data_IF_631845303683
#
_entry.id   IF_631845303683
#
_cell.length_a   1.000
_cell.length_b   1.000
_cell.length_c   1.000
_cell.angle_alpha   90.00
_cell.angle_beta   90.00
_cell.angle_gamma   90.00
#
_symmetry.space_group_name_H-M   'P 1'
#
loop_
_entity.id
_entity.type
_entity.pdbx_description
1 polymer ?
#
# COMPACT_ATOMS: atom_id res chain seq x y z
N UNK A 1 11.76 3.60 2.07
CA UNK A 1 12.15 3.26 3.60
C UNK A 1 13.45 2.56 3.71
N UNK A 2 14.35 2.57 5.18
CA UNK A 2 15.37 2.01 5.22
C UNK A 2 15.35 0.92 4.57
N UNK A 3 16.87 -0.01 4.26
CA UNK A 3 17.42 -1.27 4.16
C UNK A 3 17.23 -2.47 5.86
N UNK A 4 17.53 -3.18 5.64
CA UNK A 4 17.59 -4.10 6.80
C UNK A 4 18.97 -4.71 6.67
N UNK A 5 19.77 -4.96 7.46
CA UNK A 5 21.16 -5.56 7.58
C UNK A 5 20.77 -7.10 7.77
N UNK A 6 21.27 -7.78 7.00
CA UNK A 6 21.12 -9.25 7.53
C UNK A 6 23.21 -9.97 7.44
N UNK A 7 22.75 -11.15 7.76
CA UNK A 7 24.12 -12.04 8.02
C UNK A 7 23.53 -13.28 7.17
N UNK A 8 24.54 -14.35 6.63
CA UNK A 8 23.75 -15.44 6.55
C UNK A 8 24.96 -16.51 6.64
N UNK A 9 24.24 -17.29 7.44
CA UNK A 9 25.09 -18.17 8.63
C UNK A 9 24.87 -19.23 7.20
N UNK A 10 26.04 -19.67 6.86
CA UNK A 10 26.76 -21.01 6.63
C UNK A 10 27.31 -22.47 7.12
N UNK A 11 27.29 -23.62 6.87
CA UNK A 11 27.19 -24.72 7.76
C UNK A 11 28.97 -24.39 7.92
N UNK A 12 29.40 -24.49 8.47
CA UNK A 12 31.07 -24.31 9.17
C UNK A 12 31.58 -23.16 9.34
N UNK A 13 31.20 -21.92 8.58
CA UNK A 13 31.43 -20.11 8.88
C UNK A 13 31.15 -19.83 10.33
N UNK A 14 31.80 -19.68 11.15
CA UNK A 14 31.33 -18.73 12.10
C UNK A 14 30.55 -17.21 12.44
N UNK A 15 31.46 -16.98 11.23
CA UNK A 15 30.80 -15.45 10.56
C UNK A 15 30.50 -15.30 9.66
N UNK A 16 29.17 -15.25 8.80
CA UNK A 16 28.99 -15.41 7.82
C UNK A 16 29.07 -13.84 7.15
N UNK A 17 29.37 -12.78 6.38
CA UNK A 17 29.10 -11.82 5.18
C UNK A 17 28.21 -11.10 5.54
N UNK A 18 28.20 -9.56 5.91
CA UNK A 18 26.94 -9.23 6.25
C UNK A 18 26.60 -8.08 5.25
N UNK A 19 24.84 -7.88 4.91
CA UNK A 19 24.61 -7.18 3.88
C UNK A 19 23.28 -6.51 4.05
N UNK A 20 23.01 -5.40 3.39
CA UNK A 20 21.62 -5.06 2.98
C UNK A 20 20.97 -5.28 1.84
N UNK A 21 19.43 -5.72 2.26
CA UNK A 21 18.35 -6.12 1.57
C UNK A 21 17.49 -5.33 2.08
N UNK A 22 16.39 -5.62 0.91
CA UNK A 22 14.81 -4.64 1.05
C UNK A 22 14.35 -5.45 2.30
N UNK A 23 13.76 -4.05 2.89
CA UNK A 23 13.09 -4.39 4.52
C UNK A 23 11.66 -5.41 4.06
N UNK A 24 10.80 -5.26 3.49
CA UNK A 24 9.64 -5.39 2.82
C UNK A 24 9.05 -6.22 1.77
N UNK A 25 10.16 -6.67 0.50
CA UNK A 25 9.87 -7.66 -0.55
C UNK A 25 10.63 -8.29 -0.08
N UNK A 26 10.15 -9.92 -0.21
CA UNK A 26 10.99 -11.43 0.13
C UNK A 26 11.94 -11.48 -1.14
N UNK A 27 11.03 -11.40 -2.30
CA UNK A 27 11.91 -11.54 -3.57
C UNK A 27 12.32 -10.36 -4.54
N UNK A 28 13.93 -10.36 -4.71
CA UNK A 28 14.43 -9.42 -5.38
C UNK A 28 13.79 -8.79 -6.62
N UNK A 29 12.60 -9.55 -7.12
CA UNK A 29 11.84 -9.32 -8.21
C UNK A 29 11.43 -7.42 -8.15
N UNK A 30 10.79 -8.02 -7.15
CA UNK A 30 9.87 -6.23 -6.57
C UNK A 30 10.54 -4.87 -6.53
N UNK A 31 11.79 -6.13 -5.51
CA UNK A 31 12.85 -4.94 -5.29
C UNK A 31 14.29 -5.48 -5.00
N UNK A 32 15.08 -5.25 -5.78
CA UNK A 32 16.32 -5.80 -6.59
C UNK A 32 17.57 -5.38 -5.20
N UNK A 33 17.27 -5.05 -4.61
CA UNK A 33 18.56 -3.78 -3.72
C UNK A 33 19.24 -4.49 -3.17
N UNK A 34 20.65 -4.63 -3.06
CA UNK A 34 21.94 -5.23 -2.15
C UNK A 34 22.73 -4.53 -2.24
N UNK A 35 23.16 -4.63 -0.84
CA UNK A 35 25.07 -3.98 -0.87
C UNK A 35 25.57 -4.63 0.08
N UNK A 36 26.60 -5.06 0.27
CA UNK A 36 27.19 -5.58 0.80
C UNK A 36 27.77 -4.27 2.22
N UNK A 37 27.94 -5.18 3.69
CA UNK A 37 28.37 -3.77 4.48
C UNK A 37 29.08 -3.10 4.16
N UNK A 38 30.88 -3.88 3.66
CA UNK A 38 31.80 -3.36 3.55
C UNK A 38 32.10 -2.68 2.16
N UNK A 39 31.14 -3.08 1.16
CA UNK A 39 30.84 -2.27 0.60
C UNK A 39 30.84 -1.07 0.08
N UNK A 40 32.48 -0.14 -0.17
CA UNK A 40 32.50 1.13 -0.76
C UNK A 40 31.19 1.76 -2.20
N UNK A 41 30.03 2.37 -2.04
CA UNK A 41 28.89 2.62 -2.97
C UNK A 41 29.92 3.88 -3.75
N UNK A 42 30.29 3.76 -4.71
CA UNK A 42 30.40 5.01 -5.91
C UNK A 42 29.09 5.69 -6.04
N UNK A 43 29.30 7.05 -6.03
CA UNK A 43 28.36 8.24 -6.49
C UNK A 43 27.86 8.03 -7.72
N UNK A 44 28.10 7.25 -8.53
CA UNK A 44 27.05 6.88 -9.72
C UNK A 44 26.31 6.04 -9.24
N UNK A 45 26.13 5.29 -8.47
CA UNK A 45 25.22 4.21 -7.81
C UNK A 45 24.48 4.83 -6.47
N UNK A 46 24.75 5.63 -6.37
CA UNK A 46 23.70 6.28 -5.44
C UNK A 46 22.81 7.26 -6.03
N UNK A 47 23.65 8.27 -7.25
CA UNK A 47 22.26 8.55 -7.99
C UNK A 47 21.28 8.00 -8.51
N UNK A 48 21.78 6.55 -9.06
CA UNK A 48 20.74 5.84 -10.28
C UNK A 48 19.73 5.21 -8.38
N UNK A 49 20.54 5.00 -7.90
CA UNK A 49 19.66 4.57 -6.57
C UNK A 49 18.43 4.99 -5.95
N UNK A 50 18.57 6.72 -6.17
CA UNK A 50 18.06 7.74 -5.63
C UNK A 50 16.44 8.09 -6.54
N UNK A 51 17.46 8.05 -8.28
CA UNK A 51 16.53 8.05 -9.18
C UNK A 51 15.64 6.63 -9.47
N UNK A 52 15.96 5.53 -9.05
CA UNK A 52 15.01 4.36 -8.41
C UNK A 52 13.74 4.17 -7.29
N UNK A 53 14.41 5.00 -6.48
CA UNK A 53 13.40 5.11 -5.48
C UNK A 53 12.77 6.68 -5.61
N UNK A 54 12.89 7.34 -6.33
CA UNK A 54 11.94 8.45 -7.01
C UNK A 54 10.84 7.98 -7.90
N UNK A 55 10.99 6.90 -8.88
CA UNK A 55 10.97 6.06 -9.91
C UNK A 55 9.61 5.38 -9.26
N UNK A 56 9.70 4.69 -8.19
CA UNK A 56 8.73 4.10 -7.28
C UNK A 56 8.21 4.45 -5.97
N UNK A 57 8.27 6.00 -6.14
CA UNK A 57 7.26 6.50 -4.67
C UNK A 57 6.09 6.55 -5.96
N UNK A 58 4.81 6.60 -5.01
CA UNK A 58 3.28 6.94 -4.99
C UNK A 58 3.09 8.06 -6.41
N UNK A 59 2.39 8.11 -7.48
CA UNK A 59 1.92 9.52 -8.39
C UNK A 59 1.86 10.22 -7.95
N UNK A 60 1.51 10.17 -6.60
CA UNK A 60 0.81 11.58 -5.55
C UNK A 60 1.39 11.76 -4.02
N UNK A 61 1.65 12.47 -3.48
CA UNK A 61 2.35 12.50 -2.19
C UNK A 61 0.97 12.47 -1.58
N UNK A 62 0.34 12.44 -0.09
CA UNK A 62 -0.26 12.34 0.51
C UNK A 62 -1.26 13.26 0.48
N UNK A 63 -0.98 14.46 0.56
CA UNK A 63 -1.09 16.03 0.76
C UNK A 63 -2.02 15.95 -0.74
N UNK A 64 -1.53 15.70 -1.40
CA UNK A 64 -2.14 15.54 -2.67
C UNK A 64 -3.43 14.73 -2.97
N UNK A 65 -2.88 13.40 -2.20
CA UNK A 65 -4.30 12.22 -1.70
C UNK A 65 -5.85 13.05 -1.18
N UNK A 66 -5.18 13.90 -0.39
CA UNK A 66 -6.16 14.70 0.60
C UNK A 66 -6.81 15.46 -0.07
N UNK A 67 -5.95 16.07 -0.70
CA UNK A 67 -6.80 17.58 -1.47
C UNK A 67 -7.75 16.92 -2.46
N UNK A 68 -7.55 15.65 -3.28
CA UNK A 68 -8.14 15.18 -4.50
C UNK A 68 -9.19 14.23 -3.94
N UNK A 69 -9.42 13.67 -2.62
CA UNK A 69 -10.06 12.86 -1.57
C UNK A 69 -11.08 13.93 -1.48
N UNK A 70 -11.51 15.06 -1.22
CA UNK A 70 -12.19 16.64 -0.93
C UNK A 70 -12.44 16.77 -1.84
N UNK A 71 -12.16 17.02 -2.86
CA UNK A 71 -12.31 17.39 -4.44
C UNK A 71 -13.33 16.84 -4.66
N UNK A 72 -13.17 15.27 -4.66
CA UNK A 72 -13.83 13.89 -5.20
C UNK A 72 -15.55 13.94 -4.55
N UNK A 73 -15.39 14.11 -2.95
CA UNK A 73 -16.32 13.67 -1.98
C UNK A 73 -17.64 14.86 -2.54
N UNK A 74 -17.00 16.13 -2.82
CA UNK A 74 -18.00 17.50 -3.13
C UNK A 74 -18.61 16.92 -4.73
N UNK A 75 -18.23 16.14 -5.24
CA UNK A 75 -18.76 16.02 -6.79
C UNK A 75 -19.89 15.55 -6.23
N UNK A 76 -20.83 15.90 -7.05
CA UNK A 76 -22.22 14.82 -7.39
C UNK A 76 -22.00 13.96 -7.74
N UNK A 77 -23.11 12.82 -7.46
CA UNK A 77 -23.07 11.09 -7.45
C UNK A 77 -22.32 10.77 -9.03
N UNK A 78 -23.23 11.58 -10.03
CA UNK A 78 -23.02 11.10 -11.66
C UNK A 78 -21.48 11.81 -12.13
N UNK A 79 -20.86 12.28 -11.07
CA UNK A 79 -19.05 12.77 -12.17
C UNK A 79 -18.49 11.45 -10.33
N UNK A 80 -18.65 10.93 -9.51
CA UNK A 80 -18.00 10.14 -8.99
C UNK A 80 -17.48 8.73 -9.65
N UNK A 81 -16.57 9.11 -10.30
CA UNK A 81 -15.86 7.49 -11.06
C UNK A 81 -14.51 7.05 -10.64
N UNK A 82 -14.59 5.79 -10.00
CA UNK A 82 -13.71 5.01 -9.76
C UNK A 82 -12.97 3.98 -11.08
N UNK A 83 -11.35 4.33 -11.22
CA UNK A 83 -10.95 3.64 -12.56
C UNK A 83 -10.66 2.44 -11.54
N UNK A 84 -10.63 1.05 -11.91
CA UNK A 84 -10.71 -0.35 -11.63
C UNK A 84 -8.80 -0.75 -12.15
N UNK A 85 -8.62 -0.56 -13.29
CA UNK A 85 -7.53 -0.34 -14.25
C UNK A 85 -6.71 0.06 -13.26
N UNK A 86 -6.46 1.32 -12.60
CA UNK A 86 -5.48 2.48 -12.21
C UNK A 86 -5.99 2.06 -10.38
N UNK A 87 -7.01 1.62 -10.02
CA UNK A 87 -6.90 1.75 -8.76
C UNK A 87 -7.16 3.17 -8.16
N UNK A 88 -7.53 4.08 -8.54
CA UNK A 88 -7.72 5.55 -8.43
C UNK A 88 -9.04 6.17 -8.35
N UNK A 89 -9.29 7.34 -7.47
CA UNK A 89 -10.68 7.75 -7.81
C UNK A 89 -10.11 8.89 -8.83
N UNK A 90 -10.92 9.34 -9.65
CA UNK A 90 -10.94 10.34 -10.84
C UNK A 90 -11.66 11.16 -10.32
N UNK A 91 -11.09 12.35 -10.93
CA UNK A 91 -11.62 13.73 -10.99
C UNK A 91 -11.90 14.05 -12.82
N UNK A 92 -12.84 15.19 -12.72
CA UNK A 92 -13.30 15.71 -14.29
C UNK A 92 -12.41 15.43 -15.49
N UNK A 93 -11.52 16.27 -14.78
CA UNK A 93 -10.68 16.36 -16.23
C UNK A 93 -9.37 15.34 -16.54
N UNK A 94 -9.78 14.62 -15.85
CA UNK A 94 -8.79 13.07 -15.76
C UNK A 94 -9.08 11.95 -16.46
N UNK A 95 -10.86 12.28 -16.85
CA UNK A 95 -11.73 11.02 -17.66
C UNK A 95 -11.52 10.84 -18.87
N UNK A 96 -11.04 11.67 -19.59
CA UNK A 96 -9.91 11.42 -20.84
C UNK A 96 -8.71 10.29 -21.12
N UNK A 97 -8.11 10.38 -20.11
CA UNK A 97 -7.28 9.61 -20.40
C UNK A 97 -7.24 8.14 -19.19
N UNK A 98 -8.73 7.84 -19.20
CA UNK A 98 -9.12 6.51 -18.71
C UNK A 98 -10.31 5.76 -19.30
N UNK A 99 -10.54 6.39 -20.58
CA UNK A 99 -11.80 6.51 -21.59
C UNK A 99 -11.97 4.85 -22.33
N UNK A 100 -10.80 4.14 -22.28
CA UNK A 100 -9.86 2.80 -22.95
C UNK A 100 -10.26 2.06 -21.08
N UNK A 101 -10.36 2.39 -19.96
CA UNK A 101 -10.34 1.35 -18.67
C UNK A 101 -11.37 1.35 -18.32
N UNK A 102 -11.17 -0.13 -17.45
CA UNK A 102 -12.81 -0.49 -16.20
C UNK A 102 -13.04 1.07 -15.48
N UNK A 103 -14.19 1.32 -15.28
CA UNK A 103 -14.74 2.82 -14.82
C UNK A 103 -15.29 2.04 -14.27
N UNK A 104 -16.22 2.30 -12.59
CA UNK A 104 -17.49 2.12 -11.68
C UNK A 104 -17.88 3.69 -11.74
N UNK A 105 -18.73 3.78 -11.73
CA UNK A 105 -19.38 4.89 -11.84
C UNK A 105 -20.28 5.08 -10.77
N UNK A 106 -20.93 6.21 -10.38
CA UNK A 106 -21.79 6.68 -9.24
C UNK A 106 -21.48 6.21 -7.78
N UNK A 107 -20.26 6.16 -7.38
CA UNK A 107 -19.15 5.60 -6.28
C UNK A 107 -19.79 6.32 -5.40
N UNK A 108 -20.95 5.82 -4.36
CA UNK A 108 -21.64 6.66 -2.72
C UNK A 108 -20.45 6.89 -2.03
N UNK A 109 -20.46 7.34 -1.01
CA UNK A 109 -20.28 8.03 0.60
C UNK A 109 -19.83 6.17 1.25
N UNK A 110 -20.52 4.86 1.10
CA UNK A 110 -20.87 4.25 1.52
C UNK A 110 -20.03 3.67 0.74
N UNK A 111 -19.53 2.94 -0.22
CA UNK A 111 -18.30 2.49 -1.25
C UNK A 111 -17.04 2.97 -0.06
N UNK A 112 -16.76 4.33 -0.43
CA UNK A 112 -16.01 5.47 0.09
C UNK A 112 -15.39 5.08 1.17
N UNK A 113 -16.56 4.85 1.98
CA UNK A 113 -15.94 4.50 3.64
C UNK A 113 -15.45 2.63 3.79
N UNK A 114 -15.83 2.33 2.65
CA UNK A 114 -15.27 0.58 2.27
C UNK A 114 -14.01 0.78 1.18
N UNK A 115 -12.86 1.25 1.64
CA UNK A 115 -12.03 0.70 0.31
C UNK A 115 -11.85 -0.51 0.10
N UNK A 116 -11.34 -1.40 1.34
CA UNK A 116 -11.37 -3.11 0.69
C UNK A 116 -12.54 -3.38 0.52
N UNK A 117 -13.53 -3.12 0.03
CA UNK A 117 -14.31 -3.59 -1.19
C UNK A 117 -14.58 -2.76 -2.82
N UNK A 118 -13.71 -1.74 -2.27
CA UNK A 118 -13.59 -0.86 -3.97
C UNK A 118 -12.18 -1.06 -4.35
N UNK A 119 -10.98 -1.20 -3.50
CA UNK A 119 -9.60 -1.86 -4.17
C UNK A 119 -9.81 -3.29 -4.33
N UNK A 120 -8.94 -3.36 -5.39
CA UNK A 120 -8.80 -5.19 -5.41
C UNK A 120 -7.58 -5.75 -4.28
N UNK A 121 -7.59 -6.78 -4.07
CA UNK A 121 -6.71 -7.26 -2.90
C UNK A 121 -5.62 -7.33 -4.05
N UNK A 122 -3.84 -7.19 -3.30
CA UNK A 122 -2.74 -7.44 -2.93
C UNK A 122 -2.25 -8.24 -3.20
N UNK A 123 -3.04 -9.61 -3.40
CA UNK A 123 -2.78 -11.03 -2.61
C UNK A 123 -1.29 -11.41 -2.99
N UNK A 124 -0.31 -10.75 -3.84
CA UNK A 124 0.94 -11.09 -4.00
C UNK A 124 1.40 -11.37 -2.62
N UNK A 125 1.94 -13.16 -2.12
CA UNK A 125 2.49 -13.25 -0.72
C UNK A 125 4.10 -12.79 -0.51
N UNK A 126 4.82 -12.65 -1.27
CA UNK A 126 5.79 -12.03 -1.30
C UNK A 126 6.54 -10.46 -0.81
N UNK A 127 5.43 -9.37 -1.41
CA UNK A 127 4.83 -7.86 -1.25
C UNK A 127 3.91 -7.89 -0.56
N UNK A 128 2.93 -7.86 -0.52
CA UNK A 128 1.92 -7.67 0.29
C UNK A 128 1.22 -8.56 0.87
N UNK A 129 0.74 -9.47 0.60
CA UNK A 129 -0.01 -10.73 1.03
C UNK A 129 -1.43 -10.29 1.62
N UNK A 130 -1.99 -9.36 0.62
CA UNK A 130 -3.52 -8.62 1.31
C UNK A 130 -4.20 -9.76 1.34
N UNK A 131 -4.40 -10.36 2.58
CA UNK A 131 -6.10 -11.11 2.70
C UNK A 131 -6.73 -10.64 3.78
N UNK A 132 -8.13 -10.57 2.98
CA UNK A 132 -8.70 -9.78 3.63
C UNK A 132 -9.69 -10.47 4.91
N UNK A 133 -10.00 -10.33 5.55
CA UNK A 133 -11.54 -10.91 6.07
C UNK A 133 -12.63 -10.71 6.12
N UNK A 134 -13.22 -11.69 6.02
CA UNK A 134 -15.03 -11.83 5.47
C UNK A 134 -15.46 -10.85 6.94
N UNK A 135 -16.53 -10.16 6.35
CA UNK A 135 -17.47 -9.36 6.99
C UNK A 135 -17.76 -9.80 8.56
N UNK A 136 -18.20 -11.71 8.62
CA UNK A 136 -18.78 -11.90 9.51
C UNK A 136 -17.69 -12.46 10.63
N UNK A 137 -15.92 -12.30 10.12
CA UNK A 137 -15.04 -12.06 11.26
C UNK A 137 -15.22 -10.80 11.75
N UNK A 138 -15.05 -9.92 10.78
CA UNK A 138 -14.66 -8.48 11.01
C UNK A 138 -15.98 -7.76 11.89
N UNK A 139 -17.10 -8.04 11.73
CA UNK A 139 -18.23 -7.94 13.01
C UNK A 139 -17.86 -8.32 14.54
N UNK A 140 -17.71 -9.95 14.21
CA UNK A 140 -16.94 -10.38 15.56
C UNK A 140 -16.01 -10.12 16.31
N UNK A 141 -14.62 -9.42 15.64
CA UNK A 141 -13.68 -8.32 16.24
C UNK A 141 -13.92 -7.52 16.81
N UNK A 142 -14.84 -6.70 15.83
CA UNK A 142 -15.13 -5.35 16.72
C UNK A 142 -16.48 -5.44 17.69
N UNK A 143 -17.31 -6.59 17.81
CA UNK A 143 -17.96 -6.19 18.63
C UNK A 143 -17.42 -7.18 20.18
N UNK A 144 -16.39 -7.83 19.47
CA UNK A 144 -15.32 -8.15 20.49
C UNK A 144 -14.39 -6.96 21.70
N UNK A 145 -13.92 -6.12 20.43
CA UNK A 145 -13.53 -4.90 21.44
C UNK A 145 -14.24 -4.23 22.30
N UNK A 146 -15.42 -3.74 21.63
CA UNK A 146 -16.82 -3.17 22.28
C UNK A 146 -16.66 -3.78 23.44
N UNK A 147 -17.34 -5.27 23.32
CA UNK A 147 -17.71 -6.02 24.75
C UNK A 147 -16.46 -5.91 26.06
N UNK A 148 -15.26 -6.32 25.57
CA UNK A 148 -13.48 -5.67 26.11
C UNK A 148 -13.55 -4.24 27.01
N UNK A 149 -14.23 -3.36 26.02
CA UNK A 149 -14.50 -1.77 26.87
C UNK A 149 -13.15 -1.12 26.16
N UNK A 150 -12.77 -1.42 25.12
CA UNK A 150 -11.72 -0.91 23.82
C UNK A 150 -12.43 0.57 23.20
N UNK A 151 -12.23 1.91 23.61
CA UNK A 151 -12.29 2.59 22.95
C UNK A 151 -11.38 3.18 21.44
N UNK A 152 -10.16 2.29 21.41
CA UNK A 152 -9.46 2.67 20.44
C UNK A 152 -8.53 1.93 20.20
N UNK A 153 -8.74 1.32 19.00
CA UNK A 153 -7.73 0.52 18.63
C UNK A 153 -6.86 0.91 16.78
N UNK A 154 -5.70 0.49 17.50
CA UNK A 154 -4.40 0.81 16.30
C UNK A 154 -4.76 -0.19 15.63
N UNK A 155 -5.03 -0.34 14.16
CA UNK A 155 -4.81 -0.94 13.24
C UNK A 155 -3.63 -0.93 12.38
N UNK A 156 -2.73 -2.40 12.50
CA UNK A 156 -1.77 -2.30 11.71
C UNK A 156 -1.94 -3.65 10.28
N UNK A 157 -1.85 -2.83 9.40
CA UNK A 157 -2.08 -4.18 8.22
C UNK A 157 -3.59 -4.56 8.23
N UNK A 158 -4.45 -4.44 8.55
CA UNK A 158 -5.71 -4.90 8.85
C UNK A 158 -6.81 -3.65 8.08
N UNK A 159 -6.85 -3.80 6.87
CA UNK A 159 -7.60 -2.69 6.39
C UNK A 159 -9.13 -2.76 6.31
N UNK A 160 -9.39 -3.89 6.30
CA UNK A 160 -10.76 -4.09 6.58
C UNK A 160 -11.49 -4.21 7.85
N UNK A 161 -10.81 -4.19 8.72
CA UNK A 161 -11.40 -3.64 10.23
C UNK A 161 -11.19 -1.84 10.39
N UNK A 162 -10.18 -1.76 9.49
CA UNK A 162 -10.12 -0.19 9.98
C UNK A 162 -11.34 0.78 9.51
N UNK A 163 -12.22 0.41 9.16
CA UNK A 163 -13.97 0.59 8.43
C UNK A 163 -14.44 0.17 9.31
N UNK A 164 -14.79 1.36 10.27
CA UNK A 164 -15.77 1.46 11.32
C UNK A 164 -16.32 2.76 12.01
N UNK A 165 -17.13 3.56 11.73
CA UNK A 165 -17.93 4.53 12.55
C UNK A 165 -17.85 4.56 14.07
N UNK A 166 -16.60 4.40 14.45
CA UNK A 166 -16.38 4.61 15.64
C UNK A 166 -16.10 6.31 15.98
#
# INVERSE_FOLDING_TARGET
GPTLLFVKASKGVEQGRRFYACSACRDRRDCNFFQWEDEKVSEVRLLAREENNKIKQPPYTHQEYLSRYRQFISLPLAQKRFCQDCQLLLLPDEWTMHTAHQILADVSLAQLRRPSQLLHPLENKKTNAQYLFADRSCHFLLDLFANLGFVKVLCVGTPSLSVSDL
#
